data_IF_495843034337
#
_entry.id   IF_495843034337
#
_cell.length_a   1.000
_cell.length_b   1.000
_cell.length_c   1.000
_cell.angle_alpha   90.00
_cell.angle_beta   90.00
_cell.angle_gamma   90.00
#
_symmetry.space_group_name_H-M   'P 1'
#
loop_
_entity.id
_entity.type
_entity.pdbx_description
1 polymer ?
#
# COMPACT_ATOMS: atom_id res chain seq x y z
N UNK A 1 9.49 3.29 22.32
CA UNK A 1 8.15 3.01 22.74
C UNK A 1 7.66 1.39 22.23
N UNK A 2 7.57 0.67 23.05
CA UNK A 2 6.91 -0.74 22.28
C UNK A 2 6.25 -0.64 21.09
N UNK A 3 6.81 -1.14 20.11
CA UNK A 3 6.02 -1.29 19.03
C UNK A 3 4.62 -2.76 19.44
N UNK A 4 3.31 -1.93 18.86
CA UNK A 4 2.64 -2.83 19.63
C UNK A 4 2.37 -4.18 18.58
N UNK A 5 2.68 -5.27 19.24
CA UNK A 5 2.65 -6.77 18.25
C UNK A 5 1.06 -6.83 17.77
N UNK A 6 0.69 -6.82 17.24
CA UNK A 6 -1.25 -6.67 16.60
C UNK A 6 -1.33 -8.26 16.30
N UNK A 7 -2.62 -8.35 17.50
CA UNK A 7 -3.10 -9.51 17.38
C UNK A 7 -2.91 -10.20 15.98
N UNK A 8 -2.91 -11.06 15.28
CA UNK A 8 -3.69 -11.88 14.09
C UNK A 8 -5.64 -11.89 13.97
N UNK A 9 -5.66 -11.97 14.50
CA UNK A 9 -7.39 -11.59 15.07
C UNK A 9 -7.82 -10.20 14.74
N UNK A 10 -7.19 -9.39 14.48
CA UNK A 10 -7.26 -7.74 14.44
C UNK A 10 -8.10 -7.98 12.70
N UNK A 11 -9.31 -7.32 12.10
CA UNK A 11 -9.76 -7.10 10.70
C UNK A 11 -9.34 -6.35 10.51
N UNK A 12 -8.70 -6.67 8.96
CA UNK A 12 -7.66 -5.73 8.11
C UNK A 12 -8.41 -5.49 6.99
N UNK A 13 -8.81 -3.87 6.59
CA UNK A 13 -9.24 -3.66 5.26
C UNK A 13 -8.04 -3.26 4.22
N UNK A 14 -7.68 -3.72 2.75
CA UNK A 14 -6.68 -3.03 1.84
C UNK A 14 -7.67 -2.01 1.34
N UNK A 15 -6.75 -0.87 0.82
CA UNK A 15 -7.44 -0.10 -0.48
C UNK A 15 -6.04 -0.43 -0.98
N UNK A 16 -6.07 -0.27 -2.55
CA UNK A 16 -5.24 -0.74 -3.54
C UNK A 16 -5.45 -0.17 -4.64
N UNK A 17 -4.62 -0.14 -5.82
CA UNK A 17 -4.65 -0.11 -7.17
C UNK A 17 -4.00 -1.32 -7.95
N UNK A 18 -4.33 -2.22 -7.49
CA UNK A 18 -3.85 -3.76 -7.44
C UNK A 18 -2.83 -3.59 -9.27
N UNK A 19 -1.63 -2.91 -9.08
CA UNK A 19 -0.15 -3.24 -9.41
C UNK A 19 0.32 -4.81 -9.35
N UNK A 20 1.41 -4.41 -9.35
CA UNK A 20 2.76 -5.91 -9.26
C UNK A 20 2.97 -5.70 -8.04
N UNK A 21 3.59 -4.84 -7.61
CA UNK A 21 3.95 -4.86 -6.02
C UNK A 21 2.46 -4.70 -5.23
N UNK A 22 1.26 -4.35 -5.34
CA UNK A 22 -0.07 -4.67 -4.97
C UNK A 22 -0.34 -6.30 -4.63
N UNK A 23 0.12 -6.76 -5.73
CA UNK A 23 -0.10 -8.15 -5.92
C UNK A 23 1.10 -8.88 -4.62
N UNK A 24 2.12 -8.52 -4.66
CA UNK A 24 3.29 -9.06 -3.62
C UNK A 24 2.29 -8.93 -2.35
N UNK A 25 2.00 -7.53 -2.03
CA UNK A 25 1.52 -7.37 -0.71
C UNK A 25 0.14 -8.19 -0.32
N UNK A 26 -0.65 -8.38 -1.46
CA UNK A 26 -1.80 -9.29 -1.64
C UNK A 26 -1.39 -10.68 -0.85
N UNK A 27 -0.42 -11.69 -1.33
CA UNK A 27 0.75 -12.24 -1.16
C UNK A 27 1.13 -12.65 0.16
N UNK A 28 1.40 -11.70 0.47
CA UNK A 28 2.40 -11.03 1.90
C UNK A 28 0.87 -11.50 2.66
N UNK A 29 -0.08 -10.51 2.36
CA UNK A 29 -0.91 -10.56 3.84
C UNK A 29 -1.86 -11.96 3.50
N UNK A 30 -1.85 -12.73 2.69
CA UNK A 30 -2.12 -13.95 2.68
C UNK A 30 -1.82 -15.14 3.43
N UNK A 31 -0.06 -14.69 2.99
CA UNK A 31 0.87 -15.90 3.58
C UNK A 31 1.15 -15.50 4.73
N UNK A 32 0.61 -14.62 5.35
CA UNK A 32 0.75 -14.04 6.74
C UNK A 32 -0.64 -14.93 7.88
N UNK A 33 -1.50 -15.03 6.93
CA UNK A 33 -2.80 -15.74 7.69
C UNK A 33 -3.72 -14.82 8.25
N UNK A 34 -3.60 -13.13 7.65
CA UNK A 34 -4.06 -11.87 8.06
C UNK A 34 -5.68 -11.94 7.84
N UNK A 35 -6.20 -11.73 8.83
CA UNK A 35 -8.24 -11.68 8.98
C UNK A 35 -8.45 -10.21 7.98
N UNK A 36 -7.96 -10.63 6.24
CA UNK A 36 -9.01 -9.52 5.44
C UNK A 36 -9.91 -9.66 4.80
N UNK A 37 -10.82 -8.86 6.09
CA UNK A 37 -12.02 -8.77 5.87
C UNK A 37 -13.28 -7.94 4.79
N UNK A 38 -11.91 -7.11 3.54
CA UNK A 38 -12.48 -6.28 2.45
C UNK A 38 -11.37 -5.88 2.01
N UNK A 39 -11.14 -5.99 0.59
CA UNK A 39 -10.81 -4.94 0.09
C UNK A 39 -11.32 -3.72 -0.71
N UNK A 40 -10.75 -2.66 -0.78
CA UNK A 40 -11.75 -1.19 -2.02
C UNK A 40 -10.21 -1.16 -2.52
N UNK A 41 -11.01 -0.73 -4.24
CA UNK A 41 -10.01 -0.60 -5.15
C UNK A 41 -9.93 0.87 -5.28
N UNK A 42 -8.75 1.60 -6.50
CA UNK A 42 -8.92 3.06 -6.36
C UNK A 42 -7.99 2.64 -7.44
N UNK A 43 -8.17 3.86 -8.58
CA UNK A 43 -7.70 4.00 -9.54
C UNK A 43 -6.34 4.53 -9.24
N UNK A 44 -5.22 4.00 -10.08
CA UNK A 44 -3.72 4.80 -9.84
C UNK A 44 -2.64 3.65 -11.15
N UNK A 45 -2.47 2.62 -10.73
CA UNK A 45 -1.52 1.92 -11.29
C UNK A 45 -2.17 1.38 -12.52
N UNK A 46 -3.66 1.04 -12.31
CA UNK A 46 -4.76 0.80 -13.36
C UNK A 46 -5.87 1.23 -13.11
N UNK A 47 -7.03 1.25 -13.60
CA UNK A 47 -8.54 2.07 -13.31
C UNK A 47 -9.19 0.95 -11.87
N UNK A 48 -9.61 2.02 -11.27
CA UNK A 48 -10.90 0.88 -9.62
C UNK A 48 -11.17 -0.22 -10.52
N UNK A 49 -11.96 -0.31 -11.29
CA UNK A 49 -13.07 -0.86 -12.12
C UNK A 49 -11.42 -2.18 -12.44
N UNK A 50 -10.81 -1.92 -12.87
CA UNK A 50 -9.51 -2.95 -13.58
C UNK A 50 -8.60 -3.31 -12.66
N UNK A 51 -8.22 -2.87 -11.75
CA UNK A 51 -7.93 -3.03 -10.18
C UNK A 51 -8.89 -4.35 -9.26
N UNK A 52 -10.11 -4.02 -9.23
CA UNK A 52 -10.91 -4.55 -8.12
C UNK A 52 -10.97 -5.92 -9.29
N UNK A 53 -10.65 -6.07 -10.65
CA UNK A 53 -11.20 -7.51 -11.63
C UNK A 53 -9.12 -8.01 -11.24
N UNK A 54 -8.01 -7.35 -11.02
CA UNK A 54 -6.92 -7.93 -11.02
C UNK A 54 -6.97 -8.60 -9.51
N UNK A 55 -7.56 -7.70 -8.48
CA UNK A 55 -7.36 -8.66 -7.07
C UNK A 55 -8.24 -9.51 -6.95
N UNK A 56 -9.32 -9.36 -7.75
CA UNK A 56 -10.48 -9.79 -7.67
C UNK A 56 -9.42 -11.74 -8.49
N UNK A 57 -9.23 -11.44 -9.27
CA UNK A 57 -8.68 -13.05 -10.49
C UNK A 57 -6.73 -13.45 -9.22
N UNK A 58 -6.57 -12.90 -8.91
CA UNK A 58 -4.81 -12.73 -7.97
C UNK A 58 -5.22 -13.30 -7.00
N UNK A 59 -6.51 -12.93 -5.85
CA UNK A 59 -6.82 -13.54 -4.72
C UNK A 59 -7.53 -15.14 -5.03
N UNK A 60 -8.35 -15.08 -6.33
CA UNK A 60 -8.91 -16.46 -6.48
C UNK A 60 -7.71 -17.44 -7.02
N UNK A 61 -6.41 -17.11 -7.76
CA UNK A 61 -5.37 -18.01 -7.54
C UNK A 61 -4.91 -17.91 -6.24
N UNK A 62 -5.02 -17.32 -5.21
CA UNK A 62 -4.47 -17.42 -4.09
C UNK A 62 -5.50 -18.24 -3.73
N UNK A 63 -6.38 -19.24 -4.13
CA UNK A 63 -7.63 -19.86 -3.12
C UNK A 63 -8.42 -19.01 -1.98
N UNK A 64 -8.97 -17.79 -2.22
CA UNK A 64 -9.44 -17.02 -1.05
C UNK A 64 -10.33 -15.83 -2.39
N UNK A 65 -11.17 -16.28 -2.80
CA UNK A 65 -12.58 -15.77 -3.28
C UNK A 65 -13.30 -15.37 -2.66
N UNK A 66 -13.28 -16.09 -1.15
CA UNK A 66 -14.29 -15.00 -0.03
C UNK A 66 -14.01 -14.18 0.50
N UNK A 67 -12.78 -13.14 0.02
CA UNK A 67 -13.20 -11.91 0.13
C UNK A 67 -13.43 -10.37 -0.18
N UNK A 68 -14.84 -9.53 0.14
CA UNK A 68 -15.42 -8.63 -0.15
C UNK A 68 -14.32 -8.14 -0.95
N UNK A 69 -14.79 -7.72 -2.27
CA UNK A 69 -14.17 -6.73 -2.87
C UNK A 69 -15.27 -5.70 -3.47
N UNK A 70 -14.83 -4.28 -2.97
CA UNK A 70 -15.46 -3.26 -3.75
C UNK A 70 -14.83 -2.42 -4.58
N UNK A 71 -15.44 -1.96 -5.78
CA UNK A 71 -15.13 -0.40 -6.86
C UNK A 71 -14.74 0.30 -5.87
N UNK A 72 -13.96 1.33 -6.16
CA UNK A 72 -14.18 2.81 -5.40
C UNK A 72 -14.06 3.78 -6.25
N UNK A 73 -13.23 4.92 -6.28
CA UNK A 73 -13.11 6.32 -6.67
C UNK A 73 -12.49 6.08 -8.22
N UNK A 74 -13.01 6.25 -9.12
CA UNK A 74 -12.43 6.33 -10.40
C UNK A 74 -11.41 7.16 -10.42
N UNK A 75 -11.81 8.69 -10.38
CA UNK A 75 -11.09 10.19 -10.26
C UNK A 75 -10.74 10.83 -9.13
N UNK A 76 -9.58 10.97 -9.12
CA UNK A 76 -8.86 12.00 -7.52
C UNK A 76 -10.45 13.01 -7.53
N UNK A 77 -10.08 13.30 -6.21
CA UNK A 77 -10.78 14.71 -5.95
C UNK A 77 -10.29 15.66 -6.33
N UNK A 78 -9.40 16.21 -6.86
CA UNK A 78 -9.35 17.24 -7.97
C UNK A 78 -8.94 17.55 -8.82
N UNK A 79 -9.79 16.25 -10.25
CA UNK A 79 -9.31 15.91 -11.35
C UNK A 79 -9.70 14.69 -12.30
N UNK A 80 -9.54 14.66 -13.18
CA UNK A 80 -9.63 13.25 -13.72
C UNK A 80 -8.37 12.00 -13.81
N UNK A 81 -9.06 11.36 -14.06
CA UNK A 81 -8.06 9.35 -13.83
C UNK A 81 -6.57 9.64 -15.18
N UNK A 82 -5.88 10.39 -14.95
CA UNK A 82 -4.80 10.33 -16.37
C UNK A 82 -4.51 8.90 -16.82
N UNK A 83 -5.30 7.63 -17.05
CA UNK A 83 -4.87 6.95 -17.49
C UNK A 83 -3.86 5.80 -16.75
N UNK A 84 -3.50 4.44 -17.19
CA UNK A 84 -2.48 3.78 -16.40
C UNK A 84 -1.25 3.89 -16.44
N UNK A 85 -0.40 3.19 -15.63
CA UNK A 85 1.05 3.14 -15.50
C UNK A 85 1.14 2.14 -16.18
N UNK A 86 1.07 1.67 -17.73
CA UNK A 86 1.18 0.80 -18.04
C UNK A 86 2.81 0.33 -18.52
N UNK A 87 4.00 0.96 -18.13
CA UNK A 87 4.95 0.92 -18.98
C UNK A 87 5.82 0.34 -17.43
N UNK A 88 5.10 0.69 -16.26
CA UNK A 88 5.34 -0.35 -14.87
C UNK A 88 4.47 -1.56 -14.60
N UNK A 89 3.85 -1.56 -15.31
CA UNK A 89 2.77 -2.27 -14.63
C UNK A 89 1.51 -3.46 -16.02
N UNK A 90 2.68 -3.54 -17.09
CA UNK A 90 2.00 -4.26 -18.20
C UNK A 90 0.11 -3.45 -18.14
N UNK A 91 -0.19 -3.41 -19.41
CA UNK A 91 -1.43 -3.06 -19.93
C UNK A 91 -2.29 -3.40 -19.24
N UNK A 92 -2.72 -4.74 -18.70
CA UNK A 92 -3.18 -5.52 -17.97
C UNK A 92 -3.08 -4.75 -16.63
N UNK A 93 -2.52 -4.07 -16.01
CA UNK A 93 -1.57 -3.51 -14.79
C UNK A 93 -1.20 -4.99 -13.72
N UNK A 94 -0.94 -5.81 -13.91
CA UNK A 94 -0.15 -7.22 -13.86
C UNK A 94 0.84 -7.70 -14.41
N UNK A 95 1.65 -6.93 -15.32
CA UNK A 95 2.99 -7.29 -15.54
C UNK A 95 2.05 -8.42 -16.88
N UNK A 96 1.02 -7.99 -17.81
CA UNK A 96 0.37 -9.03 -19.04
C UNK A 96 0.32 -10.47 -18.52
N UNK A 97 0.21 -11.01 -17.02
CA UNK A 97 0.05 -12.20 -16.25
C UNK A 97 -1.52 -12.75 -16.67
N UNK A 98 -1.71 -13.87 -17.79
CA UNK A 98 -3.18 -13.81 -17.45
C UNK A 98 -3.54 -14.79 -16.80
N UNK A 99 -4.43 -14.11 -16.09
CA UNK A 99 -5.24 -15.17 -14.76
C UNK A 99 -6.90 -14.99 -15.03
N UNK A 100 -7.46 -16.43 -14.81
CA UNK A 100 -8.59 -16.87 -15.08
C UNK A 100 -9.61 -16.10 -14.42
N UNK A 101 -10.40 -16.09 -14.94
CA UNK A 101 -11.67 -15.04 -14.36
C UNK A 101 -12.30 -15.97 -12.88
N UNK A 102 -13.11 -15.02 -11.91
CA UNK A 102 -13.33 -16.02 -11.02
C UNK A 102 -14.48 -15.42 -10.53
N UNK A 103 -15.55 -16.29 -10.03
CA UNK A 103 -16.34 -15.80 -9.06
C UNK A 103 -16.53 -15.58 -7.80
N UNK A 104 -15.73 -14.22 -7.82
CA UNK A 104 -15.19 -13.50 -6.25
C UNK A 104 -16.40 -12.62 -5.25
N UNK A 105 -16.25 -12.63 -3.79
CA UNK A 105 -17.30 -12.00 -3.14
C UNK A 105 -17.25 -10.47 -3.87
N UNK A 106 -17.88 -9.96 -5.36
CA UNK A 106 -17.79 -8.48 -5.13
C UNK A 106 -19.00 -8.29 -4.28
N UNK A 107 -19.03 -6.70 -4.46
CA UNK A 107 -20.11 -5.86 -3.30
C UNK A 107 -20.63 -4.90 -4.18
N UNK A 108 -21.82 -4.69 -4.10
CA UNK A 108 -21.99 -3.60 -4.62
C UNK A 108 -22.16 -2.01 -3.81
N UNK A 109 -21.42 -2.28 -3.17
CA UNK A 109 -21.04 -0.70 -2.00
C UNK A 109 -19.76 -0.21 -3.33
N UNK A 110 -19.84 1.36 -2.35
CA UNK A 110 -18.05 1.74 -2.78
C UNK A 110 -17.20 1.51 -1.78
N UNK A 111 -15.98 1.40 -2.31
CA UNK A 111 -15.26 0.89 -1.15
C UNK A 111 -15.10 2.00 -0.09
N UNK A 112 -15.11 3.48 -0.20
CA UNK A 112 -15.26 4.05 0.60
C UNK A 112 -16.67 4.12 1.77
N UNK A 113 -17.64 3.23 1.56
CA UNK A 113 -18.58 2.71 1.80
C UNK A 113 -18.18 1.28 2.80
N UNK A 114 -17.72 0.54 2.56
CA UNK A 114 -17.36 -0.70 2.57
C UNK A 114 -16.50 -0.21 4.23
N UNK A 115 -15.43 0.70 3.96
CA UNK A 115 -14.66 0.63 4.82
C UNK A 115 -15.43 1.50 6.28
N UNK A 116 -16.34 2.89 5.83
CA UNK A 116 -17.46 3.26 7.09
C UNK A 116 -18.15 1.98 7.96
N UNK A 117 -18.56 1.20 6.94
CA UNK A 117 -19.22 0.21 7.40
C UNK A 117 -18.51 -0.89 8.18
N UNK A 118 -17.52 -1.39 7.97
CA UNK A 118 -16.28 -2.21 8.44
C UNK A 118 -15.68 -1.51 9.50
N UNK A 119 -15.60 -0.23 9.58
CA UNK A 119 -15.26 0.52 10.75
C UNK A 119 -15.69 0.64 12.04
N UNK A 120 -17.54 1.14 11.41
CA UNK A 120 -18.68 1.15 12.27
C UNK A 120 -18.90 -0.59 13.42
N UNK A 121 -18.55 -1.64 12.58
CA UNK A 121 -18.64 -2.41 13.22
C UNK A 121 -17.79 -3.10 13.83
N UNK A 122 -16.27 -2.51 13.78
CA UNK A 122 -15.17 -3.02 14.24
C UNK A 122 -14.24 -1.78 15.14
N UNK A 123 -15.03 -1.02 15.64
CA UNK A 123 -14.47 0.32 16.28
C UNK A 123 -13.16 0.19 17.38
N UNK A 124 -12.40 1.17 16.78
CA UNK A 124 -10.75 0.95 17.59
C UNK A 124 -9.77 -0.03 17.26
N UNK A 125 -10.75 -1.70 16.82
CA UNK A 125 -9.69 -2.40 15.84
C UNK A 125 -9.72 -2.44 14.78
N UNK A 126 -10.15 -2.14 13.75
CA UNK A 126 -9.94 -2.25 12.16
C UNK A 126 -8.94 -1.45 11.86
N UNK A 127 -7.96 -2.12 11.28
CA UNK A 127 -6.52 -2.26 10.38
C UNK A 127 -6.75 -1.67 9.16
N UNK A 128 -6.32 -0.72 9.16
CA UNK A 128 -6.08 -0.04 7.04
C UNK A 128 -5.28 0.21 6.73
N UNK A 129 -4.68 -0.96 5.90
CA UNK A 129 -3.23 -0.92 4.82
C UNK A 129 -4.02 0.29 3.43
N UNK A 130 -3.40 1.20 2.80
CA UNK A 130 -3.61 1.89 1.99
C UNK A 130 -2.57 2.23 1.43
N UNK A 131 -2.76 1.00 0.13
CA UNK A 131 -1.09 1.49 -0.77
C UNK A 131 -1.46 1.42 -2.17
N UNK A 132 -2.64 2.49 -2.23
CA UNK A 132 -2.69 3.11 -3.72
C UNK A 132 -2.97 4.97 -3.43
N UNK A 133 -3.52 5.22 -4.21
CA UNK A 133 -3.65 6.79 -4.05
C UNK A 133 -5.09 7.28 -2.72
N UNK A 134 -5.15 7.99 -2.13
CA UNK A 134 -5.86 7.63 -0.79
C UNK A 134 -7.48 8.70 -0.95
N UNK A 135 -7.68 8.69 -2.48
CA UNK A 135 -8.95 9.16 -2.71
C UNK A 135 -10.17 8.19 -2.02
N UNK A 136 -9.90 6.71 -1.67
CA UNK A 136 -11.33 6.14 -0.97
C UNK A 136 -10.92 6.53 0.74
N UNK A 137 -9.70 7.03 1.20
CA UNK A 137 -9.83 7.01 2.39
C UNK A 137 -10.37 8.39 2.73
N UNK A 138 -10.08 9.06 1.90
CA UNK A 138 -10.37 10.46 2.01
C UNK A 138 -12.31 10.80 1.64
N UNK A 139 -13.02 10.15 0.86
CA UNK A 139 -14.34 9.88 0.67
C UNK A 139 -14.89 9.07 1.60
N UNK A 140 -14.15 7.80 2.66
CA UNK A 140 -14.49 7.55 3.61
C UNK A 140 -14.79 8.84 4.79
N UNK A 141 -13.84 9.22 5.32
CA UNK A 141 -13.71 10.34 5.84
C UNK A 141 -14.57 11.15 5.50
N UNK A 142 -14.99 11.54 4.33
CA UNK A 142 -16.24 12.55 4.22
C UNK A 142 -17.27 11.79 4.93
N UNK A 143 -17.51 10.65 4.36
CA UNK A 143 -18.84 10.18 5.08
C UNK A 143 -18.88 9.73 6.34
N UNK A 144 -17.82 9.76 6.89
CA UNK A 144 -17.68 9.62 8.27
C UNK A 144 -16.53 10.14 9.10
N UNK A 145 -17.13 11.84 9.38
CA UNK A 145 -15.79 12.25 10.02
C UNK A 145 -15.25 12.12 11.55
N UNK A 146 -15.68 10.88 12.03
CA UNK A 146 -15.42 10.37 13.19
C UNK A 146 -15.02 9.50 12.54
N UNK A 147 -14.11 9.18 11.42
CA UNK A 147 -13.61 7.85 11.23
C UNK A 147 -12.08 7.75 11.62
N UNK A 148 -11.34 8.64 11.86
CA UNK A 148 -10.35 8.64 12.97
C UNK A 148 -10.01 8.10 14.24
N UNK A 149 -11.57 8.60 15.03
CA UNK A 149 -11.69 7.81 16.24
C UNK A 149 -12.11 6.03 16.22
N UNK A 150 -12.66 5.62 14.67
CA UNK A 150 -13.30 4.30 14.31
C UNK A 150 -11.84 2.87 14.08
N UNK A 151 -10.75 3.82 13.32
CA UNK A 151 -10.19 3.37 13.04
C UNK A 151 -8.74 3.15 13.87
N UNK A 152 -8.32 1.57 14.18
CA UNK A 152 -7.07 1.41 14.91
C UNK A 152 -6.14 2.00 14.51
N UNK A 153 -5.79 1.62 13.15
CA UNK A 153 -4.08 2.65 12.93
C UNK A 153 -4.85 2.65 11.41
N UNK A 154 -4.55 3.74 10.66
CA UNK A 154 -3.74 3.48 9.19
C UNK A 154 -2.25 3.83 8.80
N UNK A 155 -1.90 2.67 7.93
CA UNK A 155 -0.92 2.57 7.25
C UNK A 155 -0.72 2.11 5.98
N UNK A 156 -0.01 3.78 5.22
CA UNK A 156 0.06 4.64 4.53
C UNK A 156 1.25 3.96 3.26
N UNK A 157 1.07 3.27 2.35
CA UNK A 157 2.39 3.22 1.61
C UNK A 157 2.29 4.77 0.53
N UNK A 158 3.35 5.34 0.98
CA UNK A 158 3.42 6.84 -0.02
C UNK A 158 4.35 7.74 0.87
N UNK A 159 4.39 8.77 -0.51
CA UNK A 159 5.52 10.07 0.01
C UNK A 159 6.90 9.62 0.23
N UNK A 160 7.62 10.83 0.09
CA UNK A 160 8.52 11.12 0.07
C UNK A 160 9.49 12.32 1.43
N UNK A 161 10.07 11.82 2.09
CA UNK A 161 10.12 12.88 3.19
C UNK A 161 11.74 13.79 3.37
N UNK A 162 12.48 12.67 2.54
CA UNK A 162 14.20 13.20 2.61
C UNK A 162 14.46 12.47 1.27
N UNK A 163 13.56 11.46 1.03
CA UNK A 163 13.98 10.51 -0.43
C UNK A 163 13.69 11.45 -1.83
N UNK A 164 13.98 11.78 -3.14
CA UNK A 164 13.55 11.83 -4.48
C UNK A 164 12.22 11.01 -4.36
N UNK A 165 11.15 11.93 -5.13
CA UNK A 165 10.23 11.20 -5.52
C UNK A 165 10.17 10.50 -7.06
N UNK A 166 9.49 9.65 -6.85
CA UNK A 166 9.27 8.66 -8.23
C UNK A 166 8.19 8.76 -9.37
N UNK A 167 6.90 9.74 -9.24
CA UNK A 167 6.44 10.40 -10.20
C UNK A 167 6.91 11.55 -10.95
N UNK A 168 7.44 12.53 -9.88
CA UNK A 168 8.26 13.09 -9.74
C UNK A 168 9.01 13.38 -9.58
N UNK A 169 10.24 14.35 -10.05
CA UNK A 169 11.32 14.80 -8.95
C UNK A 169 11.08 15.30 -7.16
N UNK A 170 9.83 15.60 -7.12
CA UNK A 170 9.60 16.20 -5.77
C UNK A 170 8.51 15.26 -5.37
N UNK A 171 7.56 14.25 -6.02
CA UNK A 171 6.43 13.58 -5.25
C UNK A 171 6.82 12.05 -5.83
N UNK A 172 5.92 11.16 -4.80
CA UNK A 172 5.83 9.81 -5.08
C UNK A 172 4.51 9.85 -5.50
N UNK A 173 4.19 8.71 -6.46
CA UNK A 173 3.32 8.52 -7.12
C UNK A 173 1.71 8.37 -6.34
N UNK A 174 1.29 8.03 -5.29
CA UNK A 174 0.44 7.58 -4.87
C UNK A 174 -0.16 8.93 -4.48
N UNK A 175 0.53 9.68 -3.71
CA UNK A 175 0.45 11.34 -3.19
C UNK A 175 0.12 12.00 -4.40
N UNK A 176 0.87 11.92 -5.55
CA UNK A 176 0.76 12.46 -6.58
C UNK A 176 -0.09 12.49 -7.33
N UNK A 177 -0.90 11.22 -7.23
CA UNK A 177 -2.17 10.98 -7.95
C UNK A 177 -3.30 11.51 -7.98
N UNK A 178 -3.53 11.89 -6.60
CA UNK A 178 -4.18 12.43 -5.30
C UNK A 178 -3.73 13.66 -4.60
N UNK A 179 -3.39 14.21 -4.59
CA UNK A 179 -2.37 15.42 -3.82
C UNK A 179 -3.32 15.97 -2.81
N UNK A 180 -5.06 15.68 -2.85
CA UNK A 180 -5.89 16.66 -2.36
C UNK A 180 -6.34 15.47 -1.47
N UNK A 181 -6.71 14.21 -1.87
CA UNK A 181 -6.93 13.50 -0.72
C UNK A 181 -5.75 13.17 0.31
N UNK A 182 -4.42 12.98 -0.52
CA UNK A 182 -3.68 12.81 0.61
C UNK A 182 -3.53 14.05 1.89
N UNK A 183 -3.35 15.30 1.17
CA UNK A 183 -3.49 16.80 2.25
C UNK A 183 -4.66 16.26 3.31
N UNK A 184 -5.70 15.79 2.83
CA UNK A 184 -7.23 15.70 3.65
C UNK A 184 -6.32 14.50 4.38
N UNK A 185 -6.21 13.04 4.20
CA UNK A 185 -5.94 12.10 4.96
C UNK A 185 -4.86 12.40 6.07
N UNK A 186 -3.81 13.02 5.78
CA UNK A 186 -2.83 13.20 6.34
C UNK A 186 -3.10 14.19 7.83
N UNK A 187 -3.74 15.22 7.14
CA UNK A 187 -3.98 16.32 8.57
C UNK A 187 -5.68 15.93 9.41
N UNK A 188 -5.93 14.68 8.63
CA UNK A 188 -7.56 14.81 9.21
C UNK A 188 -7.46 13.97 10.64
N UNK A 189 -6.16 13.73 11.43
CA UNK A 189 -6.01 13.14 12.60
C UNK A 189 -6.28 11.57 13.11
N UNK A 190 -6.01 11.04 11.92
CA UNK A 190 -5.84 9.14 11.48
C UNK A 190 -4.57 8.87 12.87
N UNK A 191 -4.56 7.75 13.16
CA UNK A 191 -3.74 7.03 14.06
C UNK A 191 -2.70 6.83 12.69
N UNK A 192 -1.81 7.46 12.00
CA UNK A 192 -1.08 7.05 10.73
C UNK A 192 0.12 6.28 10.78
N UNK A 193 0.34 5.47 10.09
CA UNK A 193 1.91 4.93 9.92
C UNK A 193 2.16 5.18 7.98
N UNK A 194 3.01 6.48 7.79
CA UNK A 194 3.44 6.44 6.60
C UNK A 194 4.92 5.57 6.04
N UNK A 195 4.94 4.85 5.49
CA UNK A 195 6.08 4.07 4.68
C UNK A 195 6.67 4.84 3.34
N UNK A 196 7.33 5.71 3.25
CA UNK A 196 7.41 6.20 1.99
C UNK A 196 9.09 5.94 1.72
N UNK A 197 8.95 6.33 0.42
CA UNK A 197 10.17 6.01 -0.71
C UNK A 197 11.53 5.72 0.07
N UNK A 198 11.40 6.66 1.43
CA UNK A 198 12.93 6.65 2.06
C UNK A 198 13.58 5.00 2.60
N UNK A 199 12.16 4.33 2.72
CA UNK A 199 12.66 3.37 3.34
C UNK A 199 12.04 1.97 2.32
N UNK A 200 11.35 2.42 1.45
CA UNK A 200 10.76 1.00 0.20
C UNK A 200 12.17 0.78 -0.78
N UNK A 201 12.68 1.99 -0.78
CA UNK A 201 13.48 1.94 -1.94
C UNK A 201 14.80 1.06 -1.49
N UNK A 202 15.14 1.15 -0.26
CA UNK A 202 16.49 0.29 -0.03
C UNK A 202 15.99 -1.19 0.11
N UNK A 203 14.76 -1.61 0.31
CA UNK A 203 14.56 -2.74 0.47
C UNK A 203 13.98 -3.87 -1.00
N UNK A 204 15.12 -4.50 -1.53
CA UNK A 204 14.77 -5.03 -2.79
C UNK A 204 14.47 -6.83 -2.73
N UNK A 205 13.84 -6.99 -4.12
CA UNK A 205 13.76 -8.62 -4.69
C UNK A 205 14.71 -8.17 -5.84
N UNK A 206 15.33 -9.68 -5.84
CA UNK A 206 16.47 -10.00 -7.20
C UNK A 206 15.73 -11.51 -8.25
N UNK A 207 16.31 -11.16 -9.15
CA UNK A 207 15.78 -13.16 -9.87
C UNK A 207 16.23 -14.16 -9.03
N UNK A 208 16.72 -14.04 -8.17
CA UNK A 208 16.54 -14.81 -7.14
C UNK A 208 15.52 -15.17 -6.44
N UNK A 209 14.68 -14.39 -6.04
CA UNK A 209 13.44 -14.27 -4.84
C UNK A 209 11.81 -14.52 -6.65
N UNK A 210 12.38 -14.29 -7.84
CA UNK A 210 11.78 -14.28 -8.81
C UNK A 210 11.71 -15.62 -9.33
N UNK A 211 12.21 -16.10 -9.50
CA UNK A 211 13.08 -17.85 -10.29
C UNK A 211 12.59 -18.73 -9.16
N UNK A 212 12.43 -18.61 -7.38
CA UNK A 212 11.72 -19.17 -6.58
C UNK A 212 9.97 -19.12 -6.55
N UNK A 213 9.55 -18.22 -6.98
CA UNK A 213 8.19 -17.74 -7.15
C UNK A 213 7.85 -18.46 -8.39
N UNK A 214 8.08 -18.30 -9.42
CA UNK A 214 7.70 -19.09 -10.96
C UNK A 214 8.25 -20.28 -10.53
N UNK A 215 8.85 -21.05 -9.81
CA UNK A 215 9.35 -22.08 -9.88
C UNK A 215 7.84 -23.23 -8.74
N UNK A 216 7.43 -22.18 -8.13
CA UNK A 216 6.33 -22.61 -7.37
C UNK A 216 5.08 -23.69 -7.77
N UNK A 217 4.63 -24.45 -7.08
CA UNK A 217 3.56 -25.50 -7.64
C UNK A 217 2.41 -24.43 -7.38
N UNK A 218 2.53 -23.79 -5.88
CA UNK A 218 1.11 -22.76 -6.16
C UNK A 218 0.59 -21.95 -7.63
N UNK A 219 -0.63 -22.01 -7.86
CA UNK A 219 -0.47 -21.30 -9.28
C UNK A 219 -0.54 -19.66 -8.88
N UNK A 220 -0.97 -18.64 -7.71
CA UNK A 220 -0.88 -17.50 -7.61
C UNK A 220 0.80 -17.25 -7.47
N UNK A 221 1.26 -18.11 -6.78
CA UNK A 221 3.33 -18.11 -6.46
C UNK A 221 3.50 -18.00 -7.56
N UNK A 222 3.00 -18.43 -8.64
CA UNK A 222 3.86 -18.85 -10.29
C UNK A 222 3.21 -17.90 -10.88
N UNK A 223 2.37 -17.24 -10.78
CA UNK A 223 1.83 -15.88 -11.87
C UNK A 223 2.42 -14.68 -11.20
N UNK A 224 2.67 -14.70 -9.66
CA UNK A 224 3.84 -13.57 -8.90
C UNK A 224 5.32 -13.06 -9.48
N UNK A 225 5.41 -14.87 -9.50
CA UNK A 225 7.18 -14.72 -10.62
C UNK A 225 7.43 -14.27 -11.95
N UNK A 226 6.07 -14.91 -12.59
CA UNK A 226 5.88 -14.07 -14.06
C UNK A 226 5.84 -12.77 -13.90
N UNK A 227 5.05 -11.85 -12.81
CA UNK A 227 4.72 -10.63 -12.64
C UNK A 227 5.86 -9.58 -12.58
N UNK A 228 6.56 -10.38 -11.55
CA UNK A 228 8.00 -9.96 -10.88
C UNK A 228 9.11 -9.93 -11.95
N UNK A 229 8.65 -10.51 -13.46
CA UNK A 229 9.93 -11.03 -14.26
C UNK A 229 9.81 -8.81 -15.00
N UNK A 230 8.64 -8.72 -15.49
CA UNK A 230 8.46 -7.44 -16.01
C UNK A 230 8.90 -5.93 -14.93
N UNK A 231 8.48 -6.32 -13.83
CA UNK A 231 9.10 -5.37 -12.55
C UNK A 231 10.30 -5.15 -12.36
N UNK A 232 10.87 -6.34 -12.43
CA UNK A 232 12.39 -6.50 -12.05
C UNK A 232 13.35 -5.24 -13.27
N UNK A 233 12.28 -5.59 -14.68
CA UNK A 233 12.85 -5.29 -15.62
C UNK A 233 13.24 -3.76 -15.84
N UNK A 234 11.76 -3.29 -15.35
CA UNK A 234 11.36 -2.22 -15.19
C UNK A 234 12.16 -1.09 -14.20
N UNK A 235 12.76 -1.58 -13.41
CA UNK A 235 13.44 -0.88 -12.35
C UNK A 235 15.16 -1.07 -12.59
N UNK A 236 15.42 -1.73 -13.76
CA UNK A 236 17.04 -1.37 -13.81
C UNK A 236 17.63 -0.44 -14.44
N UNK A 237 16.59 0.34 -14.98
CA UNK A 237 17.00 2.15 -14.86
C UNK A 237 16.79 2.74 -13.84
N UNK A 238 16.32 1.98 -12.53
CA UNK A 238 16.48 3.14 -11.58
C UNK A 238 17.95 2.37 -10.93
N UNK A 239 18.26 1.37 -10.84
CA UNK A 239 18.86 0.89 -9.78
C UNK A 239 20.32 0.49 -10.57
N UNK A 240 20.15 0.42 -12.24
CA UNK A 240 21.40 0.06 -12.46
C UNK A 240 21.67 -1.34 -12.91
N UNK A 241 20.66 -2.72 -11.97
CA UNK A 241 20.89 -3.72 -11.93
C UNK A 241 19.28 -4.33 -12.09
N UNK A 242 19.28 -5.52 -12.08
CA UNK A 242 17.90 -6.56 -12.15
C UNK A 242 17.71 -6.51 -10.50
N UNK A 243 16.71 -5.93 -9.96
CA UNK A 243 16.15 -5.47 -8.81
C UNK A 243 14.81 -4.54 -8.71
N UNK A 244 13.92 -5.22 -8.17
CA UNK A 244 12.86 -4.45 -8.18
C UNK A 244 12.53 -3.76 -6.14
N UNK A 245 11.87 -3.02 -5.82
CA UNK A 245 11.49 -2.74 -4.65
C UNK A 245 10.30 -2.91 -4.23
N UNK A 246 10.05 -3.38 -3.18
CA UNK A 246 9.02 -3.41 -1.83
C UNK A 246 8.43 -2.79 -1.65
N UNK A 247 7.77 -1.65 -2.39
CA UNK A 247 7.00 -0.56 -1.89
C UNK A 247 5.97 -1.17 -1.01
N UNK A 248 4.70 -1.83 -1.62
CA UNK A 248 3.18 -2.04 -0.73
C UNK A 248 3.58 -3.13 0.61
N UNK A 249 4.84 -4.28 0.02
CA UNK A 249 4.59 -5.61 0.77
C UNK A 249 5.83 -4.76 2.00
N UNK A 250 6.35 -4.37 2.33
CA UNK A 250 7.35 -3.76 3.47
C UNK A 250 5.90 -2.93 3.84
N UNK A 251 4.97 -2.12 3.57
CA UNK A 251 4.14 -1.52 4.17
C UNK A 251 3.03 -2.25 4.54
N UNK A 252 2.58 -3.76 4.28
CA UNK A 252 2.12 -4.63 4.64
C UNK A 252 2.66 -5.36 5.76
N UNK A 253 3.68 -5.39 5.87
CA UNK A 253 4.74 -6.44 6.73
C UNK A 253 4.72 -5.45 7.87
N UNK A 254 4.99 -3.94 8.22
CA UNK A 254 4.87 -3.18 8.72
C UNK A 254 3.34 -3.02 9.31
N UNK A 255 2.62 -3.16 8.48
CA UNK A 255 1.06 -3.08 9.26
C UNK A 255 0.71 -4.31 9.77
N UNK A 256 1.02 -5.26 9.94
CA UNK A 256 1.03 -6.63 10.69
C UNK A 256 1.63 -6.45 11.46
N UNK A 257 2.59 -5.64 11.88
CA UNK A 257 4.08 -6.18 13.05
C UNK A 257 4.69 -6.99 13.04
N UNK A 258 5.40 -7.42 11.40
CA UNK A 258 6.46 -8.47 11.46
C UNK A 258 7.22 -7.55 10.88
N UNK A 259 7.31 -6.56 10.56
CA UNK A 259 8.69 -5.53 10.23
C UNK A 259 8.64 -4.41 11.29
N UNK A 260 9.74 -4.54 12.29
CA UNK A 260 9.97 -3.35 13.54
C UNK A 260 9.97 -1.89 12.81
N UNK A 261 9.60 -1.23 13.45
CA UNK A 261 10.17 0.51 13.04
C UNK A 261 11.30 0.78 13.76
N UNK A 262 12.73 0.04 13.51
CA UNK A 262 13.77 1.10 13.83
C UNK A 262 14.00 2.74 13.76
N UNK A 263 13.71 3.76 12.94
CA UNK A 263 13.00 4.68 13.26
C UNK A 263 11.77 5.13 12.40
N UNK A 264 10.79 5.53 13.48
CA UNK A 264 9.58 6.02 13.13
C UNK A 264 9.55 7.57 13.69
N UNK A 265 9.46 8.97 13.46
CA UNK A 265 9.35 9.48 14.35
C UNK A 265 8.00 10.15 14.10
N UNK A 266 7.27 11.00 15.19
CA UNK A 266 5.81 11.18 15.09
C UNK A 266 6.19 12.76 14.26
N UNK A 267 5.66 13.03 13.23
CA UNK A 267 5.57 14.29 12.54
C UNK A 267 4.65 14.73 11.86
N UNK A 268 4.13 15.96 11.78
CA UNK A 268 3.34 16.75 10.77
C UNK A 268 3.66 16.73 9.44
N UNK A 269 2.46 15.64 8.62
CA UNK A 269 2.73 16.04 7.17
C UNK A 269 2.08 16.85 6.24
N UNK A 270 2.32 17.82 5.85
CA UNK A 270 1.71 18.61 4.34
C UNK A 270 1.86 18.42 3.08
N UNK A 271 0.75 18.28 2.19
CA UNK A 271 1.19 18.00 0.96
C UNK A 271 0.99 19.01 -0.03
N UNK A 272 1.75 19.44 -0.78
CA UNK A 272 1.82 20.39 -1.41
C UNK A 272 0.39 19.69 -2.63
N UNK A 273 -0.36 20.88 -2.50
CA UNK A 273 -1.96 20.47 -3.50
C UNK A 273 -2.25 21.22 -5.02
N UNK A 274 -1.23 22.38 -5.20
CA UNK A 274 -0.73 22.97 -5.90
C UNK A 274 -0.75 22.25 -7.76
N UNK A 275 -1.25 22.66 -8.66
CA UNK A 275 -0.31 22.21 -10.10
C UNK A 275 0.81 22.45 -10.25
N UNK A 276 1.60 22.96 -9.68
CA UNK A 276 3.15 23.34 -9.57
C UNK A 276 3.72 22.21 -9.82
N UNK A 277 5.55 22.30 -9.97
CA UNK A 277 6.19 21.38 -10.13
C UNK A 277 6.51 20.68 -8.59
N UNK A 278 5.96 20.82 -7.67
CA UNK A 278 5.79 20.36 -6.05
C UNK A 278 4.72 19.84 -5.73
N UNK A 279 3.59 19.38 -7.06
CA UNK A 279 2.15 19.00 -6.19
C UNK A 279 2.60 17.49 -6.06
N UNK A 280 1.86 17.24 -5.28
CA UNK A 280 1.98 15.93 -4.48
C UNK A 280 3.83 15.55 -3.47
N UNK A 281 4.30 16.49 -3.68
CA UNK A 281 5.48 16.34 -2.24
C UNK A 281 4.78 16.38 -0.91
N UNK A 282 5.34 15.24 -0.30
CA UNK A 282 4.86 15.63 1.06
C UNK A 282 6.15 16.13 2.00
N UNK A 283 5.77 17.25 2.25
CA UNK A 283 6.42 18.39 2.98
C UNK A 283 6.29 18.17 4.98
N UNK A 284 7.64 16.70 5.24
CA UNK A 284 7.51 16.35 6.57
C UNK A 284 8.36 17.08 7.49
N UNK A 285 7.61 17.65 9.37
CA UNK A 285 8.51 18.67 9.73
C UNK A 285 9.73 17.55 10.55
N UNK A 286 10.60 17.14 9.89
CA UNK A 286 11.86 16.68 10.57
C UNK A 286 13.02 17.60 11.39
N UNK A 287 12.23 18.72 11.41
CA UNK A 287 13.16 19.88 12.67
C UNK A 287 13.63 19.09 14.06
N UNK A 288 12.79 18.27 14.66
CA UNK A 288 13.07 17.69 15.46
C UNK A 288 14.30 16.74 15.55
N UNK A 289 14.84 16.59 14.23
CA UNK A 289 16.54 15.54 14.13
C UNK A 289 17.72 16.09 14.82
N UNK A 290 17.22 17.45 15.19
CA UNK A 290 18.60 18.16 16.20
C UNK A 290 18.21 17.49 17.36
N UNK A 291 16.98 17.25 17.97
CA UNK A 291 16.75 16.91 19.40
C UNK A 291 16.40 15.51 19.51
N UNK A 292 16.79 14.60 18.73
CA UNK A 292 16.83 13.30 18.44
C UNK A 292 15.29 12.70 18.31
N UNK A 293 14.46 13.28 17.98
CA UNK A 293 12.72 13.59 17.43
C UNK A 293 11.78 13.27 19.06
N UNK A 294 12.85 13.46 20.40
CA UNK A 294 12.32 13.62 21.59
C UNK A 294 11.00 14.24 21.78
N UNK A 295 10.58 15.48 21.41
CA UNK A 295 9.56 15.97 21.21
C UNK A 295 8.92 16.50 19.59
N UNK A 296 7.49 16.08 18.95
CA UNK A 296 7.34 16.65 17.74
C UNK A 296 7.29 18.29 17.48
N UNK A 297 7.75 18.49 16.75
CA UNK A 297 8.18 20.57 16.58
C UNK A 297 6.71 21.03 16.02
N UNK A 298 5.56 20.30 16.17
CA UNK A 298 4.08 20.96 15.59
C UNK A 298 3.41 20.60 16.36
N UNK A 299 2.45 21.22 16.55
CA UNK A 299 0.91 20.91 17.28
C UNK A 299 0.01 20.03 16.05
N UNK A 300 0.37 20.07 14.88
CA UNK A 300 -0.68 19.44 13.86
C UNK A 300 -0.98 18.05 14.07
N UNK A 301 -1.74 16.92 13.32
CA UNK A 301 -1.92 15.87 13.53
C UNK A 301 -0.43 15.02 12.99
N UNK A 302 -0.03 14.31 13.89
CA UNK A 302 1.19 13.35 13.63
C UNK A 302 1.01 12.57 13.06
N UNK A 303 1.65 11.99 12.13
CA UNK A 303 1.62 10.30 11.68
C UNK A 303 3.14 10.43 11.76
N UNK A 304 3.04 8.23 12.06
CA UNK A 304 4.68 8.26 12.87
C UNK A 304 5.41 7.66 11.04
N UNK A 305 6.33 8.61 10.47
CA UNK A 305 7.13 9.01 9.29
C UNK A 305 8.20 7.82 9.57
N UNK A 306 7.98 6.56 8.52
CA UNK A 306 8.83 5.65 9.10
C UNK A 306 10.22 5.88 8.10
N UNK A 307 11.59 6.26 9.00
CA UNK A 307 12.79 6.08 8.17
C UNK A 307 13.87 5.28 8.27
N UNK A 308 13.78 4.26 9.05
CA UNK A 308 14.94 3.16 8.78
C UNK A 308 13.88 1.44 9.35
N UNK A 309 13.91 0.57 8.92
CA UNK A 309 13.68 -0.43 9.58
C UNK A 309 14.97 -1.38 9.03
N UNK A 310 14.83 -2.83 9.78
CA UNK A 310 15.80 -3.83 10.03
C UNK A 310 16.21 -4.06 8.22
N UNK A 311 17.36 -4.50 7.94
CA UNK A 311 18.01 -4.51 6.26
C UNK A 311 17.30 -5.98 6.17
N UNK A 312 17.39 -6.61 6.88
CA UNK A 312 16.48 -8.10 6.69
C UNK A 312 15.15 -7.97 6.18
N UNK A 313 14.31 -6.92 6.35
CA UNK A 313 12.53 -6.88 6.57
C UNK A 313 12.52 -7.19 4.81
N UNK A 314 12.94 -7.43 3.75
CA UNK A 314 12.91 -8.03 2.54
C UNK A 314 12.65 -9.43 2.47
N UNK A 315 13.80 -10.09 3.27
CA UNK A 315 13.79 -11.71 3.44
C UNK A 315 12.81 -11.90 4.44
N UNK A 316 12.52 -11.15 5.36
CA UNK A 316 11.14 -11.73 6.11
C UNK A 316 9.93 -11.59 5.52
N UNK A 317 9.63 -10.32 4.82
CA UNK A 317 8.57 -10.38 3.46
C UNK A 317 8.42 -11.33 2.75
N UNK A 318 9.32 -12.00 1.62
CA UNK A 318 9.92 -12.99 0.93
C UNK A 318 9.33 -14.72 1.84
N UNK A 319 9.91 -14.58 3.26
CA UNK A 319 9.74 -16.06 3.71
C UNK A 319 8.27 -16.24 3.60
N UNK A 320 7.91 -15.38 4.12
CA UNK A 320 6.32 -15.30 4.55
C UNK A 320 5.42 -15.32 3.08
N UNK A 321 5.94 -15.25 2.23
CA UNK A 321 5.17 -15.17 0.61
C UNK A 321 5.41 -16.56 0.30
N UNK A 322 6.40 -17.18 0.32
CA UNK A 322 6.87 -18.77 0.10
C UNK A 322 6.25 -19.59 0.54
N UNK A 323 5.97 -19.39 2.07
CA UNK A 323 5.27 -20.27 2.69
C UNK A 323 3.52 -20.38 2.24
N UNK A 324 3.35 -19.81 1.05
CA UNK A 324 1.70 -19.95 0.67
C UNK A 324 2.03 -21.53 0.16
N UNK A 325 3.04 -21.65 -0.79
CA UNK A 325 3.65 -22.84 -1.61
C UNK A 325 3.68 -24.38 -0.42
N UNK A 326 3.90 -23.95 0.74
CA UNK A 326 4.06 -25.38 1.28
C UNK A 326 2.89 -25.63 2.32
N UNK A 327 1.89 -24.75 2.75
CA UNK A 327 0.42 -25.10 2.73
C UNK A 327 -0.25 -26.07 2.07
N UNK A 328 -0.56 -27.36 2.42
CA UNK A 328 -1.04 -28.25 1.48
C UNK A 328 -2.50 -28.53 2.75
#
# INVERSE_FOLDING_TARGET
MSVATHPLADPFFLDCDTGIDDCLAIAYLIGRGVNLVGVGTVSGNTSAAEAAENTARFLGALGRTDIPIAVGAHHPLDGVFAGTVAFVHGENGIGDVDLPAVDAARVDTSAAQLLVDLARANPGTLRVLAIGPLTNIALAFALEPRLPELIGELTIMGGAALAPGNATAAAEANIYKDAVAAQTVLTSGFNTVLVPLDVTMEHTVGPAEQERLSASAQPGLRALGAMLDTYLDFYIGVYGERRAALHDPLAAAIATGDVELTLAPAASVVVETGRGPARGQTIVDLRGRFRNYAVPVSAGALSRVVLEVPSDAADTIMTVIERIGAAR
#
